data_IF_399531587867
#
_entry.id   IF_399531587867
#
_cell.length_a   1.000
_cell.length_b   1.000
_cell.length_c   1.000
_cell.angle_alpha   90.00
_cell.angle_beta   90.00
_cell.angle_gamma   90.00
#
_symmetry.space_group_name_H-M   'P 1'
#
loop_
_entity.id
_entity.type
_entity.pdbx_description
1 polymer ?
#
# COMPACT_ATOMS: atom_id res chain seq x y z
N UNK A 1 -18.74 8.69 -29.05
CA UNK A 1 -18.07 7.81 -29.66
C UNK A 1 -17.26 7.32 -29.12
N UNK A 2 -16.11 6.78 -29.01
CA UNK A 2 -15.09 5.99 -28.95
C UNK A 2 -14.95 4.92 -27.94
N UNK A 3 -14.82 3.78 -28.51
CA UNK A 3 -14.62 2.61 -28.50
C UNK A 3 -13.37 2.18 -28.21
N UNK A 4 -12.69 2.55 -26.55
CA UNK A 4 -11.69 2.29 -26.63
C UNK A 4 -11.49 0.68 -26.35
N UNK A 5 -11.18 -0.21 -27.19
CA UNK A 5 -11.04 -1.47 -27.13
C UNK A 5 -10.06 -2.06 -25.80
N UNK A 6 -10.89 -2.88 -25.39
CA UNK A 6 -10.54 -3.76 -24.47
C UNK A 6 -9.17 -4.38 -25.29
N UNK A 7 -8.26 -4.53 -25.34
CA UNK A 7 -7.28 -5.42 -25.56
C UNK A 7 -7.50 -6.82 -24.77
N UNK A 8 -8.58 -7.25 -25.89
CA UNK A 8 -8.36 -8.53 -25.87
C UNK A 8 -7.26 -9.44 -25.67
N UNK A 9 -6.72 -10.11 -24.60
CA UNK A 9 -5.47 -10.70 -24.27
C UNK A 9 -5.70 -11.60 -26.05
N UNK A 10 -4.79 -12.11 -26.88
CA UNK A 10 -5.31 -12.74 -28.02
C UNK A 10 -5.09 -13.96 -27.46
N UNK A 11 -5.90 -14.64 -27.85
CA UNK A 11 -5.49 -15.78 -27.50
C UNK A 11 -4.80 -16.94 -28.22
N UNK A 12 -4.08 -16.80 -29.19
CA UNK A 12 -3.22 -16.82 -30.06
C UNK A 12 -1.76 -16.87 -28.86
N UNK A 13 -1.83 -15.83 -28.34
CA UNK A 13 -0.67 -15.86 -27.28
C UNK A 13 -0.65 -16.45 -26.08
N UNK A 14 -1.94 -17.33 -25.34
CA UNK A 14 -1.97 -18.25 -24.64
C UNK A 14 -1.69 -19.24 -25.09
N UNK A 15 -2.26 -20.10 -26.08
CA UNK A 15 -1.95 -20.93 -27.08
C UNK A 15 -0.31 -20.85 -27.19
N UNK A 16 0.36 -20.22 -27.53
CA UNK A 16 1.73 -20.34 -27.94
C UNK A 16 2.28 -20.32 -26.39
N UNK A 17 2.09 -19.33 -25.54
CA UNK A 17 2.48 -19.56 -23.72
C UNK A 17 2.51 -21.15 -23.33
N UNK A 18 0.89 -21.86 -23.78
CA UNK A 18 0.59 -22.92 -23.46
C UNK A 18 1.61 -24.43 -24.27
N UNK A 19 2.25 -23.63 -24.93
CA UNK A 19 3.24 -24.70 -26.57
C UNK A 19 4.44 -24.63 -25.59
N UNK A 20 4.89 -23.64 -25.52
CA UNK A 20 6.12 -23.27 -25.23
C UNK A 20 6.29 -24.30 -23.61
N UNK A 21 5.26 -24.27 -22.83
CA UNK A 21 5.27 -24.51 -21.22
C UNK A 21 5.45 -26.45 -21.25
N UNK A 22 4.55 -26.33 -22.18
CA UNK A 22 4.04 -28.16 -22.46
C UNK A 22 5.37 -28.36 -23.44
N UNK A 23 5.99 -28.02 -24.09
CA UNK A 23 7.36 -28.58 -24.69
C UNK A 23 8.32 -28.87 -23.49
N UNK A 24 8.09 -28.02 -22.74
CA UNK A 24 9.61 -27.27 -21.41
C UNK A 24 9.27 -28.66 -20.74
N UNK A 25 8.46 -28.94 -20.62
CA UNK A 25 7.52 -29.74 -19.44
C UNK A 25 7.92 -31.48 -20.13
N UNK A 26 8.41 -32.00 -21.00
CA UNK A 26 8.63 -33.07 -21.74
C UNK A 26 9.93 -32.93 -22.60
N UNK A 27 10.56 -31.61 -22.08
CA UNK A 27 12.16 -31.89 -22.83
C UNK A 27 12.83 -32.89 -22.82
N UNK A 28 12.30 -33.88 -21.51
CA UNK A 28 13.87 -35.09 -21.44
C UNK A 28 12.89 -36.18 -22.16
N UNK A 29 12.54 -36.12 -23.08
CA UNK A 29 11.66 -37.46 -22.82
C UNK A 29 11.85 -37.26 -24.77
N UNK A 30 12.10 -36.82 -25.75
CA UNK A 30 12.75 -37.03 -27.13
C UNK A 30 11.60 -36.15 -27.94
N UNK A 31 12.08 -36.16 -29.30
CA UNK A 31 10.95 -35.20 -30.30
C UNK A 31 9.45 -35.03 -30.02
N UNK A 32 9.45 -36.73 -30.57
CA UNK A 32 7.85 -36.94 -29.98
C UNK A 32 6.80 -36.80 -29.08
N UNK A 33 7.94 -36.62 -27.64
CA UNK A 33 6.71 -36.23 -26.61
C UNK A 33 6.81 -34.56 -26.16
N UNK A 34 7.98 -33.78 -27.08
CA UNK A 34 8.33 -32.46 -27.00
C UNK A 34 6.95 -31.92 -27.62
N UNK A 35 6.27 -32.30 -29.13
CA UNK A 35 5.71 -32.07 -30.45
C UNK A 35 4.05 -32.21 -29.35
N UNK A 36 3.98 -33.46 -28.74
CA UNK A 36 2.96 -33.87 -28.07
C UNK A 36 3.10 -32.93 -26.60
N UNK A 37 3.72 -32.64 -26.00
CA UNK A 37 3.80 -31.44 -24.87
C UNK A 37 3.01 -30.39 -25.63
N UNK A 38 3.73 -29.90 -26.34
CA UNK A 38 3.74 -28.88 -26.81
C UNK A 38 1.67 -28.34 -27.68
N UNK A 39 1.09 -29.49 -27.78
CA UNK A 39 -0.06 -29.73 -28.85
C UNK A 39 -0.74 -29.29 -27.36
N UNK A 40 -0.46 -30.44 -26.45
CA UNK A 40 -1.48 -30.51 -25.04
C UNK A 40 -1.13 -29.14 -24.09
N UNK A 41 -0.14 -28.57 -24.21
CA UNK A 41 -0.15 -27.38 -23.44
C UNK A 41 -0.82 -26.37 -23.73
N UNK A 42 -0.61 -26.12 -25.33
CA UNK A 42 -1.56 -25.30 -26.20
C UNK A 42 -2.89 -25.04 -25.76
N UNK A 43 -3.09 -26.60 -25.93
CA UNK A 43 -4.91 -26.73 -25.70
C UNK A 43 -5.29 -26.63 -24.68
N UNK A 44 -4.59 -26.71 -23.32
CA UNK A 44 -5.05 -27.10 -22.05
C UNK A 44 -4.75 -25.29 -21.80
N UNK A 45 -3.74 -24.56 -21.95
CA UNK A 45 -4.26 -23.28 -21.51
C UNK A 45 -4.88 -22.36 -22.34
N UNK A 46 -5.19 -22.77 -23.84
CA UNK A 46 -5.98 -22.11 -24.30
C UNK A 46 -7.26 -22.35 -24.12
N UNK A 47 -8.27 -23.50 -23.54
CA UNK A 47 -9.19 -24.10 -23.01
C UNK A 47 -9.42 -23.22 -21.96
N UNK A 48 -8.54 -23.63 -21.05
CA UNK A 48 -8.26 -22.66 -19.35
C UNK A 48 -8.65 -21.47 -19.65
N UNK A 49 -7.93 -20.67 -20.35
CA UNK A 49 -8.39 -18.52 -20.78
C UNK A 49 -10.09 -18.60 -21.29
N UNK A 50 -10.33 -19.81 -22.29
CA UNK A 50 -11.64 -19.46 -23.03
C UNK A 50 -12.86 -19.73 -21.80
N UNK A 51 -12.32 -21.13 -20.89
CA UNK A 51 -12.85 -21.24 -19.87
C UNK A 51 -13.55 -20.04 -18.43
N UNK A 52 -12.30 -19.55 -18.29
CA UNK A 52 -12.19 -18.34 -17.40
C UNK A 52 -12.86 -16.99 -18.28
N UNK A 53 -12.53 -16.71 -19.28
CA UNK A 53 -12.83 -15.45 -19.88
C UNK A 53 -14.59 -15.74 -20.27
N UNK A 54 -15.26 -17.14 -20.24
CA UNK A 54 -16.67 -17.16 -20.63
C UNK A 54 -17.69 -16.84 -19.71
N UNK A 55 -16.47 -16.98 -18.20
CA UNK A 55 -17.10 -16.37 -17.15
C UNK A 55 -16.89 -15.60 -16.63
N UNK A 56 -16.01 -14.69 -16.68
CA UNK A 56 -15.90 -13.05 -16.53
C UNK A 56 -16.19 -12.28 -16.96
N UNK A 57 -17.08 -11.40 -15.71
CA UNK A 57 -17.65 -10.17 -15.84
C UNK A 57 -16.96 -8.70 -16.36
N UNK A 58 -17.63 -7.64 -17.28
CA UNK A 58 -16.76 -6.63 -17.16
C UNK A 58 -16.12 -6.10 -15.81
N UNK A 59 -14.89 -5.72 -15.95
CA UNK A 59 -13.78 -5.32 -15.07
C UNK A 59 -13.21 -6.25 -13.79
N UNK A 60 -13.95 -7.63 -13.95
CA UNK A 60 -13.52 -8.45 -13.26
C UNK A 60 -11.72 -8.97 -13.11
N UNK A 61 -11.14 -9.27 -12.70
CA UNK A 61 -9.89 -9.97 -12.88
C UNK A 61 -10.22 -11.35 -13.17
N UNK A 62 -9.12 -12.17 -13.84
CA UNK A 62 -9.74 -13.88 -14.18
C UNK A 62 -9.53 -14.77 -12.87
N UNK A 63 -10.28 -16.10 -12.77
CA UNK A 63 -10.20 -16.22 -11.81
C UNK A 63 -9.48 -16.80 -11.29
N UNK A 64 -9.46 -17.38 -9.70
CA UNK A 64 -8.13 -17.68 -9.41
C UNK A 64 -7.35 -18.48 -9.98
N UNK A 65 -8.39 -19.82 -10.38
CA UNK A 65 -7.73 -21.05 -10.71
C UNK A 65 -7.17 -21.11 -12.35
N UNK A 66 -7.23 -20.13 -13.26
CA UNK A 66 -7.08 -19.97 -14.46
C UNK A 66 -5.32 -19.32 -14.01
N UNK A 67 -5.06 -17.99 -13.27
CA UNK A 67 -4.21 -17.38 -13.12
C UNK A 67 -3.27 -18.06 -11.90
N UNK A 68 -3.69 -19.20 -11.31
CA UNK A 68 -2.58 -20.20 -11.21
C UNK A 68 -1.87 -21.47 -12.25
N UNK A 69 -2.69 -21.73 -12.98
CA UNK A 69 -2.40 -22.72 -14.04
C UNK A 69 -1.34 -21.85 -15.37
N UNK A 70 -1.84 -20.35 -15.43
CA UNK A 70 -1.17 -19.26 -16.37
C UNK A 70 0.07 -19.09 -15.57
N UNK A 71 0.40 -19.41 -14.25
CA UNK A 71 1.94 -18.79 -13.67
C UNK A 71 2.25 -20.87 -13.26
N UNK A 72 1.95 -21.67 -13.28
CA UNK A 72 2.62 -23.04 -13.58
C UNK A 72 3.56 -23.07 -15.16
N UNK A 73 2.65 -22.59 -15.95
CA UNK A 73 2.88 -22.49 -17.27
C UNK A 73 4.07 -21.14 -17.82
N UNK A 74 4.09 -20.37 -16.74
CA UNK A 74 5.33 -19.38 -16.94
C UNK A 74 6.43 -19.63 -16.47
N UNK A 75 6.46 -20.92 -15.33
CA UNK A 75 7.20 -21.12 -14.52
C UNK A 75 7.99 -22.38 -15.36
N UNK A 76 6.76 -23.49 -16.02
CA UNK A 76 7.98 -24.50 -16.70
C UNK A 76 9.49 -23.91 -17.99
N UNK A 77 8.98 -23.23 -18.60
CA UNK A 77 10.29 -22.78 -19.11
C UNK A 77 11.60 -21.88 -18.55
N UNK A 78 11.10 -20.84 -17.90
CA UNK A 78 11.90 -20.54 -16.84
C UNK A 78 12.60 -22.04 -16.12
N UNK A 79 12.23 -22.89 -15.38
CA UNK A 79 12.43 -24.49 -14.89
C UNK A 79 13.26 -24.59 -15.98
N UNK A 80 12.86 -24.93 -17.08
CA UNK A 80 13.44 -25.71 -18.32
C UNK A 80 14.96 -25.05 -18.13
N UNK A 81 14.65 -23.59 -18.60
CA UNK A 81 16.29 -22.94 -18.91
C UNK A 81 17.14 -23.21 -17.95
N UNK A 82 16.83 -22.67 -16.64
CA UNK A 82 17.25 -22.65 -15.31
C UNK A 82 17.93 -23.90 -14.90
N UNK A 83 17.38 -25.06 -15.57
CA UNK A 83 18.06 -26.74 -15.53
C UNK A 83 19.08 -26.33 -16.64
N UNK A 84 18.77 -26.03 -18.06
CA UNK A 84 20.04 -26.41 -18.83
C UNK A 84 21.08 -25.61 -18.82
N UNK A 85 20.82 -24.55 -18.53
CA UNK A 85 22.48 -23.47 -17.73
C UNK A 85 22.66 -23.91 -16.53
N UNK A 86 22.57 -24.75 -15.80
CA UNK A 86 23.37 -24.72 -14.60
C UNK A 86 23.67 -26.04 -13.89
N UNK A 87 22.36 -26.82 -14.34
CA UNK A 87 22.46 -28.66 -14.28
C UNK A 87 22.38 -28.99 -12.63
N UNK A 88 21.58 -27.45 -12.08
CA UNK A 88 21.58 -27.93 -10.78
C UNK A 88 20.23 -28.95 -10.28
N UNK A 89 19.94 -29.21 -8.96
CA UNK A 89 19.26 -30.47 -8.71
C UNK A 89 17.86 -30.12 -8.73
N UNK A 90 16.80 -30.78 -8.25
CA UNK A 90 15.62 -30.37 -7.93
C UNK A 90 15.11 -29.49 -6.59
N UNK A 91 16.17 -29.55 -5.52
CA UNK A 91 15.73 -28.99 -4.38
C UNK A 91 16.45 -27.27 -4.79
N UNK A 92 17.51 -27.34 -5.65
CA UNK A 92 18.20 -25.63 -5.43
C UNK A 92 16.58 -25.36 -6.55
N UNK A 93 16.53 -26.06 -7.74
CA UNK A 93 15.29 -25.35 -9.06
C UNK A 93 13.81 -24.92 -7.76
N UNK A 94 13.27 -26.22 -6.99
CA UNK A 94 12.35 -25.88 -5.85
C UNK A 94 12.55 -24.59 -5.26
N UNK A 95 13.77 -24.19 -4.65
CA UNK A 95 14.24 -23.28 -3.82
C UNK A 95 13.66 -22.29 -4.86
N UNK A 96 14.34 -21.85 -5.26
CA UNK A 96 14.76 -20.53 -6.29
C UNK A 96 13.18 -20.29 -7.12
N UNK A 97 11.93 -21.12 -7.54
CA UNK A 97 10.77 -20.72 -7.72
C UNK A 97 9.80 -20.69 -6.90
N UNK A 98 10.51 -21.43 -5.86
CA UNK A 98 9.74 -21.32 -4.33
C UNK A 98 10.18 -19.80 -3.77
N UNK A 99 11.51 -18.94 -3.62
CA UNK A 99 11.62 -17.90 -3.70
C UNK A 99 11.12 -16.41 -4.64
N UNK A 100 11.11 -17.06 -6.09
CA UNK A 100 10.13 -15.93 -6.88
C UNK A 100 8.75 -16.09 -6.64
N UNK A 101 8.46 -17.39 -6.62
CA UNK A 101 6.85 -16.72 -6.17
C UNK A 101 6.45 -16.86 -4.94
N UNK A 102 7.09 -16.78 -3.89
CA UNK A 102 6.98 -15.96 -2.19
C UNK A 102 6.91 -14.52 -3.12
N UNK A 103 7.97 -13.72 -3.27
CA UNK A 103 8.35 -12.43 -3.65
C UNK A 103 7.20 -11.67 -4.09
N UNK A 104 6.82 -12.75 -5.15
CA UNK A 104 5.72 -11.71 -6.06
C UNK A 104 4.29 -11.76 -4.95
N UNK A 105 3.89 -12.73 -3.88
CA UNK A 105 2.76 -12.53 -3.35
C UNK A 105 2.46 -11.10 -2.12
N UNK A 106 4.04 -9.93 -2.56
CA UNK A 106 3.81 -9.14 -1.53
C UNK A 106 3.88 -9.20 0.26
N UNK A 107 3.13 -10.35 0.50
CA UNK A 107 3.09 -10.50 2.28
C UNK A 107 4.50 -10.84 2.58
N UNK A 108 5.01 -10.60 3.54
CA UNK A 108 6.43 -10.95 4.10
C UNK A 108 6.15 -12.48 4.43
N UNK A 109 4.92 -13.07 4.71
CA UNK A 109 4.35 -14.69 5.23
C UNK A 109 4.89 -15.64 3.97
N UNK A 110 4.11 -14.94 3.21
CA UNK A 110 4.03 -15.50 1.65
C UNK A 110 5.76 -15.43 1.02
N UNK A 111 6.58 -14.64 1.22
CA UNK A 111 7.93 -14.82 0.83
C UNK A 111 8.69 -15.65 1.52
N UNK A 112 8.63 -15.77 2.54
CA UNK A 112 8.98 -16.77 4.09
C UNK A 112 8.53 -18.45 3.35
N UNK A 113 7.50 -18.31 3.00
CA UNK A 113 6.46 -19.59 3.01
C UNK A 113 7.20 -20.13 1.47
N UNK A 114 7.85 -19.78 0.58
CA UNK A 114 7.80 -19.73 -1.04
C UNK A 114 8.89 -20.66 -1.23
N UNK A 115 10.13 -20.13 -0.61
CA UNK A 115 11.43 -21.32 -0.27
C UNK A 115 11.09 -22.64 0.85
N UNK A 116 10.61 -22.59 1.76
CA UNK A 116 9.72 -23.79 2.51
C UNK A 116 9.33 -24.68 1.53
N UNK A 117 8.03 -24.08 1.18
CA UNK A 117 7.44 -25.16 0.02
C UNK A 117 8.24 -25.61 -1.03
N UNK A 118 9.04 -24.81 -1.41
CA UNK A 118 9.92 -24.94 -2.30
C UNK A 118 11.03 -26.15 -2.32
N UNK A 119 12.06 -25.48 -1.32
CA UNK A 119 12.96 -26.63 -0.56
C UNK A 119 11.76 -28.33 -0.50
N UNK A 120 11.01 -28.31 0.15
CA UNK A 120 9.97 -29.17 0.61
C UNK A 120 9.67 -30.09 -0.73
N UNK A 121 8.92 -29.49 -2.03
CA UNK A 121 8.32 -30.05 -3.07
C UNK A 121 9.76 -30.64 -3.95
N UNK A 122 10.70 -29.48 -3.45
CA UNK A 122 12.18 -29.83 -4.56
C UNK A 122 12.78 -31.46 -3.86
N UNK A 123 12.75 -31.91 -2.72
CA UNK A 123 13.28 -32.81 -2.25
C UNK A 123 12.22 -34.27 -2.33
N UNK A 124 11.05 -34.03 -2.20
CA UNK A 124 10.14 -34.90 -2.00
C UNK A 124 9.70 -35.30 -3.80
N UNK A 125 9.90 -34.06 -4.85
CA UNK A 125 9.86 -34.85 -6.47
C UNK A 125 11.22 -35.64 -6.87
N UNK A 126 12.65 -35.52 -6.22
CA UNK A 126 13.88 -35.64 -6.64
C UNK A 126 14.17 -37.15 -5.89
N UNK A 127 13.20 -37.02 -4.26
CA UNK A 127 13.17 -38.59 -4.10
C UNK A 127 12.36 -39.68 -4.60
N UNK A 128 11.02 -38.91 -5.21
CA UNK A 128 9.88 -39.88 -5.88
C UNK A 128 10.32 -40.21 -7.22
N UNK A 129 10.97 -38.84 -7.94
CA UNK A 129 11.04 -39.44 -9.63
C UNK A 129 12.42 -38.62 -9.71
N UNK A 130 13.66 -39.40 -9.51
CA UNK A 130 14.98 -39.47 -9.69
C UNK A 130 15.57 -38.49 -11.07
N UNK A 131 14.50 -38.88 -12.03
CA UNK A 131 14.62 -38.09 -13.52
C UNK A 131 13.55 -36.70 -13.45
N UNK A 132 13.05 -36.55 -12.54
CA UNK A 132 12.08 -35.45 -12.58
C UNK A 132 12.79 -34.33 -13.43
N UNK A 133 12.10 -33.90 -14.34
CA UNK A 133 13.02 -32.74 -15.08
C UNK A 133 12.75 -30.73 -14.42
N UNK A 134 14.20 -29.98 -14.11
CA UNK A 134 13.85 -28.78 -13.41
C UNK A 134 12.05 -28.23 -14.14
N UNK A 135 11.95 -28.07 -15.35
CA UNK A 135 10.54 -27.69 -15.92
C UNK A 135 9.47 -27.93 -14.98
N UNK A 136 8.95 -29.63 -14.58
CA UNK A 136 8.18 -30.05 -13.89
C UNK A 136 8.34 -29.71 -12.69
N UNK A 137 9.91 -29.80 -11.75
CA UNK A 137 9.51 -28.92 -10.01
C UNK A 137 10.00 -27.73 -10.32
N UNK A 138 10.01 -26.65 -10.99
CA UNK A 138 9.27 -25.20 -10.92
C UNK A 138 8.01 -25.15 -11.08
N UNK A 139 7.52 -25.83 -12.15
CA UNK A 139 5.47 -25.87 -12.12
C UNK A 139 5.20 -26.47 -11.02
N UNK A 140 5.62 -27.35 -10.26
CA UNK A 140 4.66 -28.17 -9.42
C UNK A 140 4.87 -27.03 -8.36
N UNK A 141 5.64 -26.58 -7.92
CA UNK A 141 6.15 -25.62 -6.69
C UNK A 141 5.67 -24.80 -7.02
N UNK A 142 5.58 -23.42 -8.25
CA UNK A 142 4.88 -22.12 -8.27
C UNK A 142 3.53 -22.94 -8.06
N UNK A 143 2.33 -23.98 -8.65
CA UNK A 143 1.52 -24.26 -8.55
C UNK A 143 0.83 -24.34 -7.29
N UNK A 144 1.66 -25.25 -6.47
CA UNK A 144 1.61 -26.12 -4.90
C UNK A 144 1.38 -24.67 -3.98
N UNK A 145 2.65 -24.05 -4.10
CA UNK A 145 2.46 -22.61 -3.37
C UNK A 145 1.45 -21.67 -3.74
N UNK A 146 1.07 -21.40 -5.32
CA UNK A 146 -0.03 -20.52 -5.59
C UNK A 146 -1.67 -21.05 -4.81
N UNK A 147 -1.57 -22.33 -5.09
CA UNK A 147 -2.49 -22.79 -4.28
C UNK A 147 -2.70 -23.11 -2.53
N UNK A 148 -1.65 -23.22 -1.98
CA UNK A 148 -1.03 -23.07 -0.86
C UNK A 148 -1.17 -21.58 -0.15
N UNK A 149 -0.83 -20.89 -0.62
CA UNK A 149 -1.29 -19.37 -0.53
C UNK A 149 -2.74 -18.62 -0.29
N UNK A 150 -3.25 -19.70 -1.62
CA UNK A 150 -4.63 -18.97 -1.47
C UNK A 150 -5.48 -19.69 -0.76
N UNK A 151 -5.22 -20.86 0.08
CA UNK A 151 -6.07 -21.50 1.15
C UNK A 151 -5.44 -20.91 2.64
N UNK A 152 -4.20 -20.19 2.49
CA UNK A 152 -3.74 -19.88 3.94
C UNK A 152 -4.06 -18.55 3.86
N UNK A 153 -4.01 -17.73 3.27
CA UNK A 153 -3.89 -16.35 2.96
C UNK A 153 -5.23 -15.86 2.12
N UNK A 154 -6.36 -15.92 2.85
CA UNK A 154 -7.65 -15.59 2.13
C UNK A 154 -7.81 -13.77 1.89
N UNK A 155 -7.53 -13.07 2.94
CA UNK A 155 -7.86 -11.73 3.04
C UNK A 155 -7.56 -11.57 2.22
N UNK A 156 -7.90 -10.11 1.34
CA UNK A 156 -7.58 -9.45 0.24
C UNK A 156 -6.90 -8.13 1.08
N UNK A 157 -5.35 -7.88 0.74
CA UNK A 157 -4.64 -6.66 1.00
C UNK A 157 -4.83 -5.55 0.35
N UNK A 158 -5.22 -5.74 -0.68
CA UNK A 158 -5.96 -4.51 -1.39
C UNK A 158 -6.88 -5.15 -1.92
N UNK A 159 -8.29 -4.26 -2.35
CA UNK A 159 -9.49 -4.64 -3.15
C UNK A 159 -9.79 -3.43 -3.24
N UNK A 160 -10.13 -3.62 -4.89
CA UNK A 160 -11.38 -2.23 -5.35
C UNK A 160 -12.23 -2.06 -4.72
N UNK A 161 -12.79 -0.86 -4.23
CA UNK A 161 -13.85 -0.34 -3.37
C UNK A 161 -15.04 -0.30 -4.26
N UNK A 162 -14.65 0.75 -4.83
CA UNK A 162 -15.37 1.55 -5.54
C UNK A 162 -14.73 2.02 -7.25
N UNK A 163 -15.39 2.42 -7.83
CA UNK A 163 -15.24 2.61 -9.57
C UNK A 163 -15.91 3.69 -9.80
N UNK A 164 -15.16 4.40 -10.34
CA UNK A 164 -15.83 5.71 -11.27
C UNK A 164 -16.96 6.71 -9.92
N UNK A 165 -16.82 6.96 -8.98
CA UNK A 165 -17.52 7.43 -8.05
C UNK A 165 -17.38 8.80 -7.68
N UNK A 166 -18.79 9.38 -7.55
CA UNK A 166 -18.43 11.38 -6.79
C UNK A 166 -17.80 11.23 -5.93
N UNK A 167 -16.97 12.20 -5.56
CA UNK A 167 -16.93 12.51 -4.01
C UNK A 167 -17.33 12.33 -2.67
N UNK A 168 -18.64 12.91 -2.87
CA UNK A 168 -19.69 12.94 -2.15
C UNK A 168 -19.91 11.19 -1.63
N UNK A 169 -19.55 10.47 -2.53
CA UNK A 169 -20.12 8.81 -2.00
C UNK A 169 -19.03 8.29 -1.58
N UNK A 170 -17.96 8.91 -1.01
CA UNK A 170 -17.03 8.45 -0.51
C UNK A 170 -16.11 9.49 0.29
N UNK A 171 -17.16 10.07 1.59
CA UNK A 171 -16.15 10.80 2.85
C UNK A 171 -15.59 10.75 3.26
N UNK A 172 -14.66 9.09 3.48
CA UNK A 172 -13.40 8.93 4.12
C UNK A 172 -12.12 9.29 3.18
N UNK A 173 -12.61 9.82 1.98
CA UNK A 173 -11.61 10.06 1.30
C UNK A 173 -10.90 11.19 0.90
N UNK A 174 -9.83 12.20 0.79
CA UNK A 174 -9.47 13.08 0.69
C UNK A 174 -9.26 13.06 -1.00
N UNK A 175 -9.71 13.88 -1.89
CA UNK A 175 -9.90 13.80 -3.23
C UNK A 175 -8.48 14.72 -3.76
N UNK A 176 -7.60 15.11 -3.32
CA UNK A 176 -7.11 16.10 -3.44
C UNK A 176 -5.48 15.59 -4.11
N UNK A 177 -5.60 15.57 -5.16
CA UNK A 177 -4.27 14.93 -6.03
C UNK A 177 -3.16 15.95 -6.74
N UNK A 178 -1.78 15.34 -6.18
CA UNK A 178 -1.40 16.57 -7.41
C UNK A 178 -1.29 16.20 -8.58
N UNK A 179 -1.07 17.46 -9.21
CA UNK A 179 -1.11 17.88 -10.90
C UNK A 179 0.32 17.13 -11.64
N UNK A 180 1.36 17.54 -10.82
CA UNK A 180 2.77 17.30 -11.04
C UNK A 180 3.10 15.96 -10.14
N UNK A 181 4.25 15.14 -10.86
CA UNK A 181 4.86 14.31 -10.62
C UNK A 181 5.71 14.15 -9.15
N UNK A 182 5.92 15.45 -9.10
CA UNK A 182 7.09 15.72 -7.82
C UNK A 182 6.11 16.37 -6.86
N UNK A 183 5.46 16.14 -5.74
CA UNK A 183 4.49 16.46 -4.86
C UNK A 183 5.31 17.84 -3.95
N UNK A 184 6.23 17.37 -3.36
CA UNK A 184 7.14 18.74 -2.85
C UNK A 184 6.15 19.63 -1.64
N UNK A 185 7.18 20.56 -1.16
CA UNK A 185 6.54 21.19 -0.66
C UNK A 185 6.16 22.29 -1.02
N UNK A 186 5.74 22.85 -2.25
CA UNK A 186 5.21 23.42 -3.26
C UNK A 186 3.77 23.36 -2.79
N UNK A 187 2.89 21.79 -3.02
CA UNK A 187 1.73 21.58 -3.34
C UNK A 187 0.63 22.11 -2.97
N UNK A 188 0.60 22.39 -1.62
CA UNK A 188 -0.49 23.60 -0.80
C UNK A 188 -0.69 24.78 -1.86
N UNK A 189 0.15 25.71 -2.27
CA UNK A 189 0.16 26.34 -3.26
C UNK A 189 -0.49 26.15 -4.59
N UNK A 190 0.33 25.10 -5.06
CA UNK A 190 -0.28 24.25 -6.53
C UNK A 190 -1.97 23.89 -6.49
N UNK A 191 -2.06 23.63 -5.11
CA UNK A 191 -3.74 23.06 -4.92
C UNK A 191 -4.93 24.04 -4.55
N UNK A 192 -4.03 24.90 -4.49
CA UNK A 192 -5.00 26.72 -3.81
C UNK A 192 -5.21 27.06 -5.80
N UNK A 193 -4.33 27.02 -6.80
CA UNK A 193 -4.08 27.88 -7.93
C UNK A 193 -5.31 26.40 -8.69
N UNK A 194 -5.35 25.37 -8.69
CA UNK A 194 -6.35 24.09 -8.74
C UNK A 194 -7.89 24.58 -8.30
N UNK A 195 -7.72 24.83 -6.68
CA UNK A 195 -9.27 24.97 -6.62
C UNK A 195 -9.62 26.07 -6.41
N UNK A 196 -9.00 27.51 -6.54
CA UNK A 196 -9.52 28.80 -6.99
C UNK A 196 -9.43 29.05 -5.60
N UNK A 197 -8.13 28.95 -4.41
CA UNK A 197 -8.33 29.54 -3.04
C UNK A 197 -7.74 30.22 -2.71
N UNK A 198 -7.54 31.12 -1.88
CA UNK A 198 -6.53 32.33 -1.46
C UNK A 198 -5.35 31.45 -0.23
N UNK A 199 -3.97 31.14 -1.28
CA UNK A 199 -2.87 30.66 -0.50
C UNK A 199 -2.65 31.23 0.88
N UNK A 200 -2.41 30.74 1.68
CA UNK A 200 -1.54 31.14 2.98
C UNK A 200 -0.25 30.77 3.41
N UNK A 201 0.66 30.89 3.53
CA UNK A 201 2.11 29.81 3.71
C UNK A 201 2.29 30.15 5.34
N UNK A 202 2.32 28.93 5.89
CA UNK A 202 2.88 29.06 7.20
C UNK A 202 2.49 29.69 8.53
N UNK A 203 0.96 29.45 7.83
CA UNK A 203 -0.24 30.39 8.91
C UNK A 203 -0.10 30.38 10.48
N UNK A 204 0.00 31.51 10.83
CA UNK A 204 0.15 31.28 12.48
C UNK A 204 -0.94 30.74 13.14
N UNK A 205 -0.77 30.00 14.08
CA UNK A 205 -2.19 30.07 15.16
C UNK A 205 -3.34 29.02 14.85
N UNK A 206 -2.73 28.27 13.60
CA UNK A 206 -3.54 27.14 13.50
C UNK A 206 -3.03 25.40 13.78
N UNK A 207 -4.41 24.97 14.20
CA UNK A 207 -3.76 23.41 13.70
C UNK A 207 -4.23 22.24 12.64
N UNK A 208 -3.90 21.17 12.91
CA UNK A 208 -4.32 20.68 11.61
C UNK A 208 -5.76 20.31 11.43
N UNK A 209 -6.73 20.29 12.85
CA UNK A 209 -8.09 20.46 12.93
C UNK A 209 -9.10 21.68 13.63
N UNK A 210 -9.75 22.36 12.82
CA UNK A 210 -10.73 23.48 13.02
C UNK A 210 -11.16 23.05 14.41
N UNK A 211 -12.02 22.37 14.80
CA UNK A 211 -11.99 21.66 16.46
C UNK A 211 -11.95 20.31 16.84
N UNK A 212 -12.01 19.90 17.93
CA UNK A 212 -12.07 17.99 18.37
C UNK A 212 -13.20 17.85 18.68
N UNK A 213 -14.09 19.32 18.57
CA UNK A 213 -15.49 18.52 18.68
C UNK A 213 -16.52 18.01 17.62
N UNK A 214 -15.92 17.90 16.06
CA UNK A 214 -16.19 17.68 14.85
C UNK A 214 -15.77 16.23 15.05
N UNK A 215 -15.15 14.92 16.05
CA UNK A 215 -14.96 14.14 16.37
C UNK A 215 -15.83 13.12 17.12
N UNK A 216 -16.43 14.33 18.00
CA UNK A 216 -17.03 13.67 18.55
C UNK A 216 -18.13 12.48 18.35
N UNK A 217 -18.60 11.21 18.91
CA UNK A 217 -19.13 10.23 19.08
C UNK A 217 -18.93 9.16 20.29
N UNK A 218 -19.36 7.94 19.86
CA UNK A 218 -19.99 7.13 20.98
C UNK A 218 -18.45 6.42 21.68
N UNK A 219 -17.27 6.37 20.99
CA UNK A 219 -16.05 6.04 21.89
C UNK A 219 -15.52 7.48 22.05
N UNK A 220 -15.87 8.54 21.99
CA UNK A 220 -14.61 10.01 21.55
C UNK A 220 -15.81 10.96 22.27
N UNK A 221 -15.30 11.29 23.79
CA UNK A 221 -15.85 12.66 24.11
C UNK A 221 -14.66 13.62 24.47
N UNK A 222 -14.66 15.03 23.41
CA UNK A 222 -13.57 15.82 23.48
C UNK A 222 -13.58 16.79 25.12
N UNK A 223 -14.80 16.72 25.87
CA UNK A 223 -14.73 17.31 27.10
C UNK A 223 -13.92 16.60 27.83
N UNK A 224 -13.89 15.08 27.80
CA UNK A 224 -12.90 14.54 28.42
C UNK A 224 -11.30 14.84 28.02
N UNK A 225 -10.92 15.60 27.22
CA UNK A 225 -9.21 15.84 26.77
C UNK A 225 -8.38 16.56 27.98
N UNK A 226 -6.94 16.28 27.99
CA UNK A 226 -6.09 16.82 28.49
C UNK A 226 -6.36 18.44 27.73
N UNK A 227 -6.62 19.50 28.55
CA UNK A 227 -6.50 20.80 27.26
C UNK A 227 -5.42 20.85 26.37
N UNK A 228 -3.90 20.33 27.36
CA UNK A 228 -2.69 20.23 26.33
C UNK A 228 -3.03 19.42 25.30
N UNK A 229 -3.53 18.39 24.86
CA UNK A 229 -3.84 17.55 23.68
C UNK A 229 -4.54 18.24 22.74
N UNK A 230 -5.73 19.14 23.52
CA UNK A 230 -6.24 19.28 22.53
C UNK A 230 -6.01 20.74 22.03
N UNK A 231 -5.42 21.45 22.52
CA UNK A 231 -4.34 22.58 21.96
C UNK A 231 -3.43 21.92 21.08
N UNK A 232 -2.86 21.19 20.92
CA UNK A 232 -2.05 20.69 19.96
C UNK A 232 -2.70 20.23 18.90
N UNK A 233 -3.89 19.56 18.62
CA UNK A 233 -4.59 19.34 17.77
C UNK A 233 -5.11 20.17 17.38
N UNK A 234 -5.67 21.42 18.26
CA UNK A 234 -6.80 22.69 17.75
C UNK A 234 -4.98 23.68 17.25
N UNK A 235 -4.02 23.99 17.66
CA UNK A 235 -3.10 25.00 17.59
C UNK A 235 -1.88 24.24 17.46
N UNK A 236 -1.62 23.42 16.43
CA UNK A 236 -0.49 22.54 16.18
C UNK A 236 0.68 23.36 16.13
N UNK A 237 0.44 24.72 15.35
CA UNK A 237 2.15 25.82 15.01
C UNK A 237 2.40 26.29 16.34
N UNK A 238 1.96 25.99 17.27
CA UNK A 238 2.41 26.26 18.50
C UNK A 238 3.49 25.61 19.26
N UNK A 239 3.64 24.03 18.66
CA UNK A 239 4.27 23.06 18.90
C UNK A 239 5.44 22.67 18.23
N UNK A 240 6.41 22.09 18.23
CA UNK A 240 7.38 21.63 17.69
C UNK A 240 7.46 20.24 17.95
N UNK A 241 7.89 19.36 17.05
CA UNK A 241 7.72 17.51 17.20
C UNK A 241 9.00 17.44 16.70
N UNK A 242 9.76 16.10 17.63
CA UNK A 242 10.67 15.54 17.60
C UNK A 242 10.34 14.30 17.61
N UNK A 243 10.69 13.63 16.57
CA UNK A 243 10.59 12.12 15.77
C UNK A 243 11.31 10.94 16.00
N UNK A 244 11.57 9.76 17.23
CA UNK A 244 12.32 8.67 17.11
C UNK A 244 11.90 8.09 16.32
N UNK A 245 12.29 7.29 15.06
CA UNK A 245 11.70 6.19 14.14
C UNK A 245 12.18 4.82 14.96
N UNK A 246 11.51 3.74 15.44
CA UNK A 246 12.16 2.57 15.40
C UNK A 246 11.60 1.50 14.42
N UNK A 247 12.38 1.44 13.55
CA UNK A 247 11.88 0.52 12.80
C UNK A 247 12.18 -1.00 12.94
N UNK A 248 11.46 -2.05 12.65
CA UNK A 248 12.05 -3.40 12.51
C UNK A 248 12.79 -4.03 12.00
N UNK A 249 13.84 -4.85 11.71
CA UNK A 249 15.29 -4.94 11.19
C UNK A 249 14.53 -6.28 9.95
N UNK A 250 13.13 -6.57 10.14
CA UNK A 250 12.87 -7.48 8.86
C UNK A 250 12.50 -5.89 7.70
N UNK A 251 11.98 -5.24 7.61
CA UNK A 251 11.61 -4.17 6.56
C UNK A 251 13.01 -3.49 6.19
N UNK A 252 13.51 -3.02 6.77
CA UNK A 252 14.88 -2.03 6.43
C UNK A 252 15.61 -2.46 4.93
N UNK A 253 15.36 -3.92 4.43
CA UNK A 253 15.85 -3.64 3.06
C UNK A 253 14.81 -3.25 2.04
N UNK A 254 13.72 -3.97 2.41
CA UNK A 254 12.55 -3.22 1.45
C UNK A 254 12.01 -2.12 1.56
N UNK A 255 12.15 -1.27 2.79
CA UNK A 255 12.26 0.16 2.90
C UNK A 255 13.07 0.85 2.12
N UNK A 256 14.45 0.84 1.94
CA UNK A 256 15.69 0.99 1.65
C UNK A 256 14.96 1.32 -0.46
N UNK A 257 14.63 -0.05 -0.57
CA UNK A 257 14.22 0.39 -2.43
C UNK A 257 12.90 0.90 -2.39
N UNK A 258 12.32 0.65 -1.60
CA UNK A 258 10.75 1.64 -1.42
C UNK A 258 11.17 2.94 -1.27
N UNK A 259 11.94 3.82 -0.98
CA UNK A 259 12.40 4.72 -0.59
C UNK A 259 13.57 5.38 -1.71
N UNK A 260 14.03 4.51 -2.11
CA UNK A 260 14.78 4.83 -3.42
C UNK A 260 13.84 5.30 -4.28
N UNK A 261 12.59 4.23 -5.29
CA UNK A 261 12.14 4.09 -6.38
C UNK A 261 11.10 4.40 -6.37
N UNK A 262 10.37 4.88 -4.83
CA UNK A 262 8.92 5.09 -4.94
C UNK A 262 8.87 7.08 -4.39
N UNK A 263 9.37 6.80 -2.81
CA UNK A 263 8.88 7.65 -1.87
C UNK A 263 9.85 8.68 -2.61
N UNK A 264 11.04 8.70 -2.52
CA UNK A 264 12.18 9.86 -3.25
C UNK A 264 11.36 10.91 -4.35
N UNK A 265 11.79 10.05 -5.39
CA UNK A 265 11.06 10.46 -7.02
C UNK A 265 10.00 10.84 -6.73
N UNK A 266 8.90 10.66 -5.77
CA UNK A 266 7.62 11.23 -5.26
C UNK A 266 7.32 12.45 -4.75
N UNK A 267 8.65 12.46 -3.87
CA UNK A 267 8.12 13.80 -2.87
C UNK A 267 7.59 13.75 -1.99
N UNK A 268 7.26 11.90 -1.35
CA UNK A 268 5.86 11.67 -0.14
C UNK A 268 6.44 10.60 0.71
N UNK A 269 5.91 10.40 2.05
CA UNK A 269 5.95 9.63 2.39
C UNK A 269 7.57 9.25 2.75
N UNK A 270 8.79 9.45 3.03
CA UNK A 270 9.98 9.60 3.41
C UNK A 270 10.52 9.63 4.84
N UNK A 271 9.62 9.00 5.35
CA UNK A 271 10.21 8.75 6.81
C UNK A 271 11.94 8.13 7.64
N UNK A 272 12.20 8.96 7.98
CA UNK A 272 13.63 8.53 8.20
C UNK A 272 13.73 7.43 9.01
N UNK A 273 15.02 6.79 8.52
CA UNK A 273 15.61 5.42 9.27
C UNK A 273 16.61 5.40 10.29
N UNK A 274 17.32 6.79 10.34
CA UNK A 274 18.73 6.56 11.10
C UNK A 274 18.45 7.80 12.41
N UNK A 275 19.13 7.97 13.47
CA UNK A 275 19.21 8.60 14.41
C UNK A 275 19.67 9.80 13.67
N UNK A 276 20.42 9.92 13.08
CA UNK A 276 21.85 10.80 12.51
C UNK A 276 20.86 11.21 11.38
N UNK A 277 19.71 11.17 10.59
CA UNK A 277 18.80 11.69 9.99
C UNK A 277 17.45 12.91 11.12
N UNK A 278 17.24 11.79 11.97
CA UNK A 278 16.50 12.52 13.21
C UNK A 278 17.09 13.92 13.54
N UNK A 279 18.28 13.63 13.72
CA UNK A 279 19.41 14.82 14.51
C UNK A 279 20.09 16.00 13.33
N UNK A 280 19.24 16.04 11.95
CA UNK A 280 19.11 17.33 10.88
C UNK A 280 18.08 18.08 10.96
N UNK A 281 17.28 17.90 12.18
CA UNK A 281 15.95 18.88 12.27
C UNK A 281 14.74 18.74 11.34
N UNK A 282 13.28 18.51 11.54
CA UNK A 282 12.44 18.60 10.85
C UNK A 282 11.82 20.02 11.31
N UNK A 283 11.66 20.63 9.77
CA UNK A 283 11.09 21.77 9.80
C UNK A 283 9.35 21.75 9.61
N UNK A 284 8.70 21.69 10.34
CA UNK A 284 7.28 21.67 10.53
C UNK A 284 6.58 22.81 10.31
N UNK A 285 5.20 23.32 9.63
CA UNK A 285 4.82 24.31 8.85
C UNK A 285 3.31 23.67 8.40
N UNK A 286 1.71 24.72 8.32
CA UNK A 286 0.86 24.45 8.03
C UNK A 286 0.45 25.50 7.16
N UNK A 287 0.59 25.15 6.02
CA UNK A 287 -0.25 26.02 4.65
C UNK A 287 -1.42 25.51 4.59
N UNK A 288 -2.24 26.94 4.54
CA UNK A 288 -3.52 26.63 4.72
C UNK A 288 -4.32 27.54 3.00
N UNK A 289 -4.89 26.77 2.81
CA UNK A 289 -5.85 27.26 1.54
C UNK A 289 -7.73 27.99 1.69
N UNK A 290 -7.75 29.01 1.99
CA UNK A 290 -9.51 29.49 1.65
C UNK A 290 -10.20 29.51 0.90
N UNK A 291 -11.24 28.90 1.01
CA UNK A 291 -12.70 29.71 0.09
C UNK A 291 -13.34 29.57 0.83
N UNK A 292 -14.35 31.17 -0.02
CA UNK A 292 -15.40 31.00 0.35
C UNK A 292 -16.77 29.81 0.68
N UNK A 293 -17.37 29.89 1.69
CA UNK A 293 -18.29 29.37 2.14
C UNK A 293 -17.69 27.76 2.16
N UNK A 294 -16.98 27.42 2.28
CA UNK A 294 -15.96 26.12 2.56
C UNK A 294 -14.92 26.27 3.17
N UNK A 295 -14.67 24.80 4.09
CA UNK A 295 -13.98 24.68 4.98
C UNK A 295 -12.22 24.96 4.48
N UNK A 296 -11.65 25.60 5.80
CA UNK A 296 -10.12 25.69 5.27
C UNK A 296 -9.54 24.60 4.89
N UNK A 297 -8.71 24.58 4.13
CA UNK A 297 -8.02 23.44 3.88
C UNK A 297 -6.36 23.41 4.17
N UNK A 298 -5.72 22.84 4.68
CA UNK A 298 -5.14 22.68 6.01
C UNK A 298 -4.31 21.41 5.91
N UNK A 299 -2.93 21.80 4.96
CA UNK A 299 -2.08 21.35 4.61
C UNK A 299 -0.64 21.56 5.83
N UNK A 300 -0.27 20.48 6.12
CA UNK A 300 0.37 19.79 7.07
C UNK A 300 1.91 19.38 6.43
N UNK A 301 3.18 20.16 6.34
CA UNK A 301 4.15 20.34 5.35
C UNK A 301 5.00 19.76 6.41
N UNK A 302 6.17 18.59 6.70
CA UNK A 302 7.52 18.28 7.16
C UNK A 302 8.29 18.41 6.00
N UNK A 303 9.45 18.56 6.20
CA UNK A 303 10.81 19.04 5.12
C UNK A 303 11.94 18.74 6.33
N UNK A 304 13.00 17.93 5.85
CA UNK A 304 14.20 18.19 6.25
C UNK A 304 14.96 19.51 6.56
N UNK A 305 15.39 20.33 7.68
CA UNK A 305 15.63 21.55 7.82
C UNK A 305 17.09 22.33 6.97
N UNK A 306 17.91 21.16 6.34
CA UNK A 306 19.17 21.25 5.62
C UNK A 306 18.90 21.36 4.13
N UNK A 307 17.97 20.40 3.82
CA UNK A 307 17.50 20.28 2.18
C UNK A 307 15.90 20.74 2.02
N UNK A 308 15.40 20.62 2.60
CA UNK A 308 14.11 20.97 2.44
C UNK A 308 13.06 20.30 1.19
N UNK A 309 14.06 19.11 1.56
CA UNK A 309 13.65 17.70 0.85
C UNK A 309 12.40 17.06 2.20
N UNK A 310 10.89 16.96 1.35
CA UNK A 310 9.95 16.41 1.55
C UNK A 310 9.93 15.35 2.41
N UNK A 311 9.57 15.14 3.78
CA UNK A 311 9.10 14.21 4.43
C UNK A 311 8.01 13.70 3.70
N UNK A 312 6.95 14.23 4.12
CA UNK A 312 5.44 14.21 3.83
C UNK A 312 4.51 15.57 3.64
N UNK A 313 3.74 15.34 3.04
CA UNK A 313 2.56 16.85 3.02
C UNK A 313 1.41 15.71 3.47
N UNK A 314 0.65 16.25 4.08
CA UNK A 314 -0.46 15.45 4.72
C UNK A 314 -1.64 16.97 4.85
N UNK A 315 -3.28 16.09 3.63
CA UNK A 315 -4.13 17.22 3.84
C UNK A 315 -5.23 16.73 4.84
N UNK A 316 -5.48 17.45 6.17
CA UNK A 316 -6.08 17.14 7.14
C UNK A 316 -7.93 17.77 6.88
N UNK A 317 -8.27 16.75 7.22
CA UNK A 317 -10.17 16.94 6.85
C UNK A 317 -10.62 16.39 8.44
N UNK A 318 -11.89 16.67 8.65
CA UNK A 318 -12.68 15.84 9.48
C UNK A 318 -14.00 15.83 8.71
N UNK A 319 -14.81 14.89 8.95
CA UNK A 319 -16.33 14.60 8.63
C UNK A 319 -17.13 14.02 9.76
N UNK A 320 -18.36 14.29 9.91
CA UNK A 320 -19.03 12.93 10.23
C UNK A 320 -20.13 12.02 9.81
N UNK A 321 -20.30 10.66 10.26
CA UNK A 321 -21.02 10.18 9.88
C UNK A 321 -21.92 9.07 10.77
N UNK A 322 -23.15 9.04 10.83
CA UNK A 322 -23.98 8.45 12.02
C UNK A 322 -23.43 8.62 12.86
N UNK A 323 -23.58 9.61 13.28
CA UNK A 323 -23.00 10.26 15.12
C UNK A 323 -22.09 10.39 15.35
N UNK A 324 -21.07 9.92 14.66
CA UNK A 324 -19.06 9.79 14.46
C UNK A 324 -18.63 11.01 13.71
N UNK A 325 -17.52 10.86 14.72
CA UNK A 325 -16.54 11.32 14.11
C UNK A 325 -15.22 11.08 13.40
N UNK A 326 -14.90 11.42 11.85
CA UNK A 326 -13.45 10.69 11.97
C UNK A 326 -12.46 11.68 11.52
N UNK A 327 -11.40 11.38 11.16
CA UNK A 327 -10.22 12.24 10.45
C UNK A 327 -9.69 11.60 9.82
N UNK A 328 -9.35 11.97 8.38
CA UNK A 328 -9.27 11.80 7.10
C UNK A 328 -8.06 12.71 6.55
N UNK A 329 -6.82 11.72 6.71
CA UNK A 329 -5.10 12.36 5.73
C UNK A 329 -4.94 12.51 4.81
N UNK A 330 -4.92 13.16 4.06
CA UNK A 330 -5.05 12.61 2.61
C UNK A 330 -3.21 13.27 2.00
N UNK A 331 -2.71 12.10 1.74
CA UNK A 331 -1.39 12.19 1.15
C UNK A 331 -1.35 12.51 -0.57
N UNK A 332 -1.14 13.30 -1.24
CA UNK A 332 -1.53 13.72 -2.42
C UNK A 332 -0.28 13.05 -3.42
N UNK A 333 -0.62 12.07 -4.51
CA UNK A 333 -0.15 11.81 -5.05
C UNK A 333 -0.34 12.21 -6.25
N UNK A 334 0.58 11.48 -7.85
CA UNK A 334 0.49 12.47 -9.08
C UNK A 334 -0.59 11.87 -10.29
N UNK A 335 -2.14 11.87 -9.98
CA UNK A 335 -3.25 11.92 -10.23
C UNK A 335 -4.16 10.96 -9.01
N UNK A 336 -3.62 11.00 -7.90
CA UNK A 336 -4.11 10.04 -6.98
C UNK A 336 -4.04 10.69 -5.40
N UNK A 337 -4.66 9.91 -4.64
CA UNK A 337 -4.02 10.28 -3.20
C UNK A 337 -4.54 9.17 -2.32
N UNK A 338 -3.42 9.34 -1.36
CA UNK A 338 -3.58 7.93 -0.61
C UNK A 338 -4.10 8.12 0.76
N UNK A 339 -5.51 7.88 1.12
CA UNK A 339 -5.88 8.87 2.08
C UNK A 339 -5.67 7.60 3.40
N UNK A 340 -5.36 7.78 4.59
CA UNK A 340 -6.02 7.53 5.77
C UNK A 340 -7.02 8.16 6.74
N UNK A 341 -8.18 7.17 6.80
CA UNK A 341 -9.33 7.90 7.60
C UNK A 341 -9.17 6.72 8.84
N UNK A 342 -9.41 7.86 10.19
CA UNK A 342 -8.94 7.17 11.38
C UNK A 342 -10.04 7.77 12.14
N UNK A 343 -10.47 6.53 13.20
CA UNK A 343 -11.29 6.56 14.48
C UNK A 343 -10.95 7.15 15.60
N UNK A 344 -11.75 8.30 15.91
CA UNK A 344 -11.16 8.62 17.78
C UNK A 344 -11.49 7.88 18.61
N UNK A 345 -11.02 7.90 19.78
CA UNK A 345 -11.37 7.19 21.02
C UNK A 345 -10.48 7.60 22.08
N UNK A 346 -11.10 7.95 22.98
CA UNK A 346 -10.47 8.57 24.57
C UNK A 346 -9.78 7.22 25.01
N UNK A 347 -8.17 8.03 25.06
CA UNK A 347 -7.49 7.04 26.17
C UNK A 347 -7.79 7.40 27.75
N UNK A 348 -7.66 6.65 28.42
CA UNK A 348 -6.98 7.09 29.90
C UNK A 348 -6.24 7.97 30.20
N UNK A 349 -6.22 8.72 31.13
CA UNK A 349 -5.76 9.81 31.48
C UNK A 349 -5.88 11.49 30.30
N UNK A 350 -6.73 11.55 29.81
CA UNK A 350 -7.36 12.49 28.79
C UNK A 350 -6.31 12.77 27.37
N UNK A 351 -6.00 11.32 26.97
CA UNK A 351 -5.22 10.86 25.59
C UNK A 351 -6.32 11.17 24.59
N UNK A 352 -5.52 11.43 23.32
CA UNK A 352 -6.71 10.77 22.12
C UNK A 352 -5.99 9.60 20.71
N UNK A 353 -6.79 8.46 20.83
CA UNK A 353 -5.76 7.67 19.84
C UNK A 353 -6.80 7.41 18.59
N UNK A 354 -5.59 8.11 17.98
CA UNK A 354 -6.73 7.86 16.65
C UNK A 354 -6.12 6.76 15.69
N UNK A 355 -7.48 5.39 15.02
CA UNK A 355 -7.12 4.47 14.24
C UNK A 355 -7.85 4.10 13.38
N UNK A 356 -6.61 3.52 12.63
CA UNK A 356 -7.45 3.02 10.90
C UNK A 356 -7.49 1.76 11.54
N UNK A 357 -6.98 0.75 12.44
CA UNK A 357 -7.91 -0.37 12.77
C UNK A 357 -9.12 -0.19 13.60
N UNK A 358 -10.10 -0.56 12.79
CA UNK A 358 -11.48 -0.94 14.06
C UNK A 358 -12.30 -1.61 12.76
N UNK A 359 -13.76 -2.35 13.50
CA UNK A 359 -14.53 -3.11 12.97
C UNK A 359 -15.28 -2.19 12.31
N UNK A 360 -15.27 -0.65 12.11
CA UNK A 360 -16.13 0.10 11.22
C UNK A 360 -15.99 0.40 9.92
N UNK A 361 -16.63 0.46 8.53
CA UNK A 361 -16.54 0.98 6.99
C UNK A 361 -15.86 1.93 6.77
N UNK A 362 -15.49 3.49 7.59
CA UNK A 362 -15.23 4.23 7.37
C UNK A 362 -13.60 4.26 7.54
N UNK A 363 -13.10 3.58 8.62
CA UNK A 363 -11.25 3.69 9.08
C UNK A 363 -11.06 3.07 8.39
N UNK A 364 -9.62 3.54 7.51
CA UNK A 364 -8.73 2.61 7.09
C UNK A 364 -8.01 3.45 6.18
N UNK A 365 -7.15 2.94 4.86
CA UNK A 365 -6.76 3.39 3.93
C UNK A 365 -7.26 3.32 2.63
N UNK A 366 -6.96 4.53 1.66
CA UNK A 366 -7.41 4.22 0.47
C UNK A 366 -6.83 4.90 -0.37
N UNK A 367 -6.05 3.90 -1.41
CA UNK A 367 -5.51 4.66 -2.69
C UNK A 367 -6.76 4.68 -3.76
N UNK A 368 -6.68 6.25 -4.04
CA UNK A 368 -7.79 6.44 -5.11
C UNK A 368 -7.47 7.60 -6.05
N UNK A 369 -7.70 6.56 -6.91
CA UNK A 369 -7.31 7.22 -8.60
C UNK A 369 -8.48 8.85 -8.90
N UNK A 370 -8.02 9.82 -9.21
CA UNK A 370 -8.75 10.71 -9.57
C UNK A 370 -8.87 11.27 -10.89
N UNK A 371 -10.02 10.74 -11.72
CA UNK A 371 -9.99 11.19 -13.25
C UNK A 371 -10.00 12.77 -13.23
N UNK A 372 -8.91 13.09 -14.20
CA UNK A 372 -8.76 14.32 -14.48
C UNK A 372 -9.94 15.42 -15.17
N UNK A 373 -10.70 15.22 -15.72
CA UNK A 373 -11.54 15.50 -16.52
C UNK A 373 -12.57 15.79 -15.91
N UNK A 374 -13.85 14.52 -15.19
CA UNK A 374 -14.43 14.15 -14.73
C UNK A 374 -14.60 14.28 -13.24
N UNK A 375 -13.65 14.09 -12.32
CA UNK A 375 -13.01 14.61 -11.42
C UNK A 375 -13.86 13.03 -10.66
N UNK A 376 -14.38 11.89 -11.21
CA UNK A 376 -14.74 10.85 -10.68
C UNK A 376 -13.79 9.87 -9.90
N UNK A 377 -14.10 9.08 -8.66
CA UNK A 377 -12.60 8.50 -7.86
C UNK A 377 -12.89 7.10 -8.22
N UNK A 378 -11.62 6.61 -8.56
CA UNK A 378 -11.27 4.82 -8.68
C UNK A 378 -10.51 4.68 -7.36
N UNK A 379 -11.29 3.91 -6.56
CA UNK A 379 -10.86 3.51 -4.91
C UNK A 379 -10.68 2.08 -4.60
N UNK A 380 -9.55 2.19 -3.98
CA UNK A 380 -9.09 0.42 -3.71
C UNK A 380 -8.45 0.80 -2.28
N UNK A 381 -9.43 0.00 -1.50
CA UNK A 381 -8.62 -0.10 -0.25
C UNK A 381 -7.58 -1.21 0.08
N UNK A 382 -6.98 -0.13 1.09
CA UNK A 382 -5.55 -0.83 1.37
C UNK A 382 -5.38 -1.93 2.48
N UNK A 383 -5.97 -2.82 3.12
CA UNK A 383 -6.62 -3.60 4.23
C UNK A 383 -5.52 -3.81 4.69
N UNK A 384 -4.28 -4.06 4.12
CA UNK A 384 -2.51 -4.82 4.35
C UNK A 384 -1.82 -3.55 5.22
N UNK A 385 -2.41 -2.23 5.23
CA UNK A 385 -2.14 -1.47 5.76
C UNK A 385 -2.65 -0.66 7.15
N UNK A 386 -2.01 -0.55 8.17
CA UNK A 386 -2.71 -0.12 9.31
C UNK A 386 -2.26 0.85 10.29
N UNK A 387 -2.62 2.08 10.89
CA UNK A 387 -1.94 2.78 11.66
C UNK A 387 -2.87 2.96 13.12
N UNK A 388 -2.33 3.27 13.89
CA UNK A 388 -2.39 3.76 15.17
C UNK A 388 -1.51 5.26 15.85
N UNK A 389 -2.32 6.32 15.96
CA UNK A 389 -1.51 7.15 16.47
C UNK A 389 -2.52 7.50 18.11
N UNK A 390 -1.63 7.10 19.40
CA UNK A 390 -1.43 7.51 20.98
C UNK A 390 -1.03 8.81 20.74
N UNK A 391 -2.15 10.48 21.46
CA UNK A 391 -1.22 11.61 21.81
C UNK A 391 -1.91 11.44 23.41
N UNK A 392 -0.70 11.72 24.36
CA UNK A 392 -1.33 11.64 25.22
C UNK A 392 -0.03 12.59 26.18
N UNK A 393 -0.53 13.21 27.70
CA UNK A 393 0.40 14.36 28.55
C UNK A 393 0.94 12.98 29.40
N UNK A 394 2.25 13.22 29.75
CA UNK A 394 2.88 12.92 30.60
C UNK A 394 3.61 13.61 31.25
N UNK A 395 3.57 13.89 32.78
CA UNK A 395 4.21 14.52 33.26
C UNK A 395 4.41 16.48 32.74
N UNK A 396 2.94 16.81 32.34
CA UNK A 396 3.27 17.99 31.72
C UNK A 396 3.57 18.01 30.50
N UNK A 397 4.32 17.00 29.60
CA UNK A 397 4.88 16.97 28.39
C UNK A 397 3.92 16.05 27.33
N UNK A 398 4.20 16.61 26.18
CA UNK A 398 3.23 15.65 25.04
C UNK A 398 4.27 14.78 24.72
N UNK A 399 3.45 13.89 25.01
CA UNK A 399 3.86 12.22 23.50
C UNK A 399 3.11 12.19 22.83
N UNK A 400 3.69 11.59 21.44
CA UNK A 400 2.98 10.93 20.65
C UNK A 400 3.27 8.96 20.98
N UNK A 401 2.79 7.89 20.24
CA UNK A 401 3.44 6.91 19.76
C UNK A 401 2.51 6.78 18.59
N UNK A 402 3.31 6.55 17.54
CA UNK A 402 2.32 6.14 16.64
C UNK A 402 3.09 4.92 15.20
N UNK A 403 1.99 3.83 15.61
CA UNK A 403 2.67 2.49 15.23
C UNK A 403 1.92 2.31 13.93
N UNK A 404 2.46 1.62 13.36
CA UNK A 404 2.31 1.35 12.02
C UNK A 404 2.21 -0.75 11.49
N UNK A 405 1.35 -0.93 10.99
CA UNK A 405 0.99 -2.32 10.71
C UNK A 405 1.52 -2.64 9.12
N UNK A 406 2.17 -3.75 8.95
CA UNK A 406 2.20 -3.94 7.62
C UNK A 406 1.46 -5.53 7.31
N UNK A 407 0.09 -5.37 6.92
CA UNK A 407 -0.37 -7.38 6.68
C UNK A 407 -0.34 -8.04 8.22
N UNK A 408 -0.66 -7.06 8.93
CA UNK A 408 -1.11 -7.40 10.24
C UNK A 408 0.22 -7.43 11.23
N UNK A 409 1.74 -7.47 10.56
CA UNK A 409 2.84 -7.44 11.43
C UNK A 409 3.22 -5.84 11.69
N UNK A 410 3.32 -5.52 13.42
CA UNK A 410 4.15 -4.16 13.14
C UNK A 410 5.43 -4.02 12.17
N UNK A 411 5.71 -2.82 11.73
CA UNK A 411 6.92 -2.63 11.40
C UNK A 411 7.74 -1.27 11.76
N UNK A 412 6.60 -0.27 12.11
CA UNK A 412 7.58 1.33 12.87
C UNK A 412 6.82 1.40 13.64
N UNK A 413 7.46 1.98 14.27
CA UNK A 413 6.57 2.67 15.91
C UNK A 413 7.18 3.99 16.10
N UNK A 414 6.92 4.99 15.07
CA UNK A 414 7.01 6.60 15.79
C UNK A 414 7.01 7.31 17.24
N UNK A 415 8.13 8.30 17.75
CA UNK A 415 7.90 7.99 19.43
C UNK A 415 7.85 9.50 18.90
N UNK A 416 7.42 10.41 19.16
CA UNK A 416 6.76 12.01 19.27
C UNK A 416 7.32 12.29 20.91
N UNK A 417 7.84 13.24 20.44
CA UNK A 417 8.20 14.42 22.02
C UNK A 417 7.52 15.70 21.27
N UNK A 418 6.53 16.54 22.04
CA UNK A 418 5.98 17.86 21.29
C UNK A 418 6.27 18.51 22.35
N UNK A 419 6.89 19.78 22.09
CA UNK A 419 7.02 20.81 23.21
C UNK A 419 6.69 22.05 22.88
N UNK A 420 5.87 22.92 23.46
CA UNK A 420 5.55 24.59 22.79
C UNK A 420 6.76 25.22 22.45
N UNK A 421 6.69 25.92 21.24
CA UNK A 421 7.59 26.54 21.05
C UNK A 421 7.85 27.57 22.42
N UNK A 422 8.74 28.65 22.44
CA UNK A 422 8.98 29.62 23.32
C UNK A 422 8.58 30.80 22.69
N UNK A 423 7.66 31.68 23.13
CA UNK A 423 7.08 32.79 22.35
C UNK A 423 8.45 33.27 21.82
N UNK A 424 8.26 33.34 20.41
CA UNK A 424 9.67 34.46 20.06
C UNK A 424 9.04 36.20 20.21
N UNK A 425 9.50 36.32 21.00
CA UNK A 425 9.54 38.01 21.52
C UNK A 425 10.17 38.97 20.30
#
# INVERSE_FOLDING_TARGET
MAQQGQQKGSPAFTAVLGAIAGASLTAGAGGVAIAIGAVAGAVVLAVCEAVARSRQQPGEIPALWSRIVMSGALAAPLGWLLGVVTGWGSIVIGLLAGLLAGAMGLRPQKVLLGPVVGVGLGWALGALWPEVTPAVVATVVVVAFRCLSALIFRDPQVSLLAERVRPEDLPFVVPLAARTKYVGTGYVRDLAEVIGGAYTPAAADVGIVASLDDLAGPEFDPAGLDPLVREFYEHTTRFTLDIVPRWRLWVRPGYLLYRYLVARPLGQANVPMNQRETQRGVVSRIDTVTRPDQPVVRGWIRSYADTDEPIYVGIYTTYRRDGRGYVSVGFPLPQASFTATLAPRTRPGGGLVLSSRSDLDQPGHYLTFIDPDSGELTAAEVAGFAEQLDVYSDNGQLRAEHAFWVFGLPFLVLHYRIDRKRPTS
#
